data_IF_936033419518
#
_entry.id   IF_936033419518
#
_cell.length_a   1.000
_cell.length_b   1.000
_cell.length_c   1.000
_cell.angle_alpha   90.00
_cell.angle_beta   90.00
_cell.angle_gamma   90.00
#
_symmetry.space_group_name_H-M   'P 1'
#
loop_
_entity.id
_entity.type
_entity.pdbx_description
1 polymer ?
#
# COMPACT_ATOMS: atom_id res chain seq x y z
N UNK A 1 -9.48 12.79 -1.03
CA UNK A 1 -7.77 13.34 -1.36
C UNK A 1 -6.89 13.34 -0.53
N UNK A 2 -7.58 13.17 0.26
CA UNK A 2 -6.48 13.22 2.15
C UNK A 2 -5.60 11.58 1.55
N UNK A 3 -6.23 10.72 1.78
CA UNK A 3 -5.95 9.44 1.23
C UNK A 3 -4.98 8.97 0.39
N UNK A 4 -4.74 9.64 -0.95
CA UNK A 4 -3.51 9.66 -2.22
C UNK A 4 -2.58 10.41 -1.27
N UNK A 5 -3.20 11.74 -1.07
CA UNK A 5 -2.04 12.46 -0.81
C UNK A 5 -1.32 11.64 0.59
N UNK A 6 -1.82 10.89 1.57
CA UNK A 6 -1.19 10.21 2.32
C UNK A 6 -0.12 8.99 2.46
N UNK A 7 -0.19 8.76 0.73
CA UNK A 7 0.24 7.08 -0.12
C UNK A 7 1.25 7.79 -0.11
N UNK A 8 1.37 9.17 -0.72
CA UNK A 8 2.36 9.70 -1.62
C UNK A 8 3.42 10.21 -0.95
N UNK A 9 3.29 10.16 0.20
CA UNK A 9 4.19 10.41 1.37
C UNK A 9 5.12 9.16 1.82
N UNK A 10 4.55 8.14 1.18
CA UNK A 10 5.29 6.51 1.62
C UNK A 10 6.24 7.01 1.16
N UNK A 11 7.67 6.72 1.66
CA UNK A 11 9.32 6.68 0.70
C UNK A 11 9.01 5.30 -0.07
N UNK A 12 10.26 5.78 -0.94
CA UNK A 12 10.63 4.07 -1.59
C UNK A 12 11.52 3.28 -0.53
N UNK A 13 11.16 1.55 -0.64
CA UNK A 13 11.62 0.39 0.35
C UNK A 13 10.96 0.50 1.57
N UNK A 14 9.48 1.76 1.97
CA UNK A 14 8.97 1.96 3.13
C UNK A 14 7.58 0.80 2.30
N UNK A 15 7.04 0.80 3.98
CA UNK A 15 5.70 0.48 3.58
C UNK A 15 4.95 0.77 4.75
N UNK A 16 3.30 1.05 4.56
CA UNK A 16 2.22 1.36 5.90
C UNK A 16 1.50 0.11 5.69
N UNK A 17 0.38 0.66 7.08
CA UNK A 17 -0.88 -0.05 6.80
C UNK A 17 -2.28 0.67 6.78
N UNK A 18 -3.12 0.17 6.08
CA UNK A 18 -4.10 0.56 6.32
C UNK A 18 -4.78 1.18 6.96
N UNK A 19 -4.57 0.35 8.49
CA UNK A 19 -4.75 0.88 9.88
C UNK A 19 -3.70 2.57 10.24
N UNK A 20 -2.40 2.60 9.88
CA UNK A 20 -1.97 3.57 10.03
C UNK A 20 -2.47 5.03 9.30
N UNK A 21 -2.52 4.95 8.20
CA UNK A 21 -3.46 5.86 7.02
C UNK A 21 -4.47 6.39 7.55
N UNK A 22 -5.65 5.16 7.97
CA UNK A 22 -6.67 5.67 9.02
C UNK A 22 -6.53 6.72 9.97
N UNK A 23 -5.84 6.57 10.88
CA UNK A 23 -4.97 6.79 12.24
C UNK A 23 -4.42 8.59 11.67
N UNK A 24 -3.62 8.28 10.79
CA UNK A 24 -3.25 10.02 9.98
C UNK A 24 -4.57 10.73 9.56
N UNK A 25 -4.71 9.75 9.00
CA UNK A 25 -6.38 10.56 8.34
C UNK A 25 -7.38 10.97 9.53
N UNK A 26 -7.44 10.55 10.36
CA UNK A 26 -8.18 10.77 12.10
C UNK A 26 -9.81 10.07 11.23
N UNK A 27 -9.94 9.13 10.18
CA UNK A 27 -10.57 8.04 10.09
C UNK A 27 -10.88 6.50 10.62
N UNK A 28 -12.00 6.33 10.91
CA UNK A 28 -12.13 4.55 11.28
C UNK A 28 -12.92 3.65 10.19
N UNK A 29 -13.42 4.87 9.09
CA UNK A 29 -13.31 3.78 7.51
C UNK A 29 -12.92 3.27 6.72
N UNK A 30 -12.24 2.06 7.44
CA UNK A 30 -11.05 1.54 6.89
C UNK A 30 -11.53 0.66 5.42
N UNK A 31 -12.46 0.32 5.27
CA UNK A 31 -13.54 0.17 3.95
C UNK A 31 -13.54 0.89 2.70
N UNK A 32 -13.80 2.24 3.71
CA UNK A 32 -13.86 3.17 2.17
C UNK A 32 -11.98 3.74 1.84
N UNK A 33 -11.26 3.67 3.33
CA UNK A 33 -9.92 4.38 2.99
C UNK A 33 -9.29 2.77 1.56
N UNK A 34 -9.94 1.35 1.47
CA UNK A 34 -9.54 0.43 0.89
C UNK A 34 -9.85 0.93 -0.51
N UNK A 35 -11.18 0.97 -0.35
CA UNK A 35 -11.60 1.55 -1.81
C UNK A 35 -10.91 2.44 -2.62
N UNK A 36 -10.33 3.57 -1.79
CA UNK A 36 -10.14 4.80 -2.43
C UNK A 36 -8.17 4.53 -2.35
N UNK A 37 -7.94 3.54 -2.40
CA UNK A 37 -6.46 2.53 -2.22
C UNK A 37 -6.87 2.26 -3.35
N UNK A 38 -7.63 1.64 -3.83
CA UNK A 38 -7.98 0.07 -4.80
C UNK A 38 -8.43 0.81 -5.91
N UNK A 39 -8.95 2.63 -5.70
CA UNK A 39 -9.62 3.17 -7.30
C UNK A 39 -8.20 4.08 -7.52
N UNK A 40 -7.07 3.73 -7.07
CA UNK A 40 -6.11 4.25 -7.52
C UNK A 40 -5.59 4.88 -9.05
N UNK A 41 -5.93 5.43 -10.11
CA UNK A 41 -5.56 5.59 -11.24
C UNK A 41 -4.18 5.45 -11.99
N UNK A 42 -3.45 5.72 -11.04
CA UNK A 42 -1.90 6.50 -11.27
C UNK A 42 -1.03 5.39 -10.00
N UNK A 43 -1.16 4.33 -10.68
CA UNK A 43 0.24 3.29 -9.89
C UNK A 43 1.43 3.56 -10.08
N UNK A 44 2.12 3.44 -9.21
CA UNK A 44 3.57 3.85 -9.12
C UNK A 44 3.99 5.02 -8.89
N UNK A 45 3.21 6.28 -9.24
CA UNK A 45 3.13 7.58 -8.57
C UNK A 45 2.40 7.90 -7.49
N UNK A 46 1.27 7.35 -7.23
CA UNK A 46 0.94 7.17 -6.01
C UNK A 46 1.16 5.76 -5.55
N UNK A 47 1.65 5.58 -4.74
CA UNK A 47 2.41 4.08 -4.60
C UNK A 47 1.59 3.09 -3.53
N UNK A 48 0.77 2.83 -3.91
CA UNK A 48 -0.53 2.43 -3.44
C UNK A 48 -0.02 0.62 -3.28
N UNK A 49 1.15 0.16 -4.00
CA UNK A 49 1.55 -1.14 -3.06
C UNK A 49 2.15 -0.81 -2.37
N UNK A 50 2.93 0.12 -1.56
CA UNK A 50 2.92 -0.23 -0.21
C UNK A 50 2.14 0.29 1.06
N UNK A 51 1.13 0.29 0.75
CA UNK A 51 0.08 -0.15 1.79
C UNK A 51 -0.30 -1.27 1.87
N UNK A 52 -0.49 -2.06 3.02
CA UNK A 52 -0.07 -3.73 3.48
C UNK A 52 -1.52 -4.01 4.26
N UNK A 53 -2.27 -4.75 4.29
CA UNK A 53 -2.89 -5.34 5.25
C UNK A 53 -2.12 -5.40 6.72
N UNK A 54 -2.74 -5.28 8.35
CA UNK A 54 -1.93 -5.69 9.20
C UNK A 54 -0.92 -6.94 9.32
N UNK A 55 -1.68 -7.78 8.53
CA UNK A 55 -0.74 -9.31 8.63
C UNK A 55 -1.40 -10.18 7.43
N UNK A 56 -0.92 -9.04 6.14
CA UNK A 56 -1.32 -9.63 4.84
C UNK A 56 -0.78 -8.22 4.04
N UNK A 57 -0.85 -8.44 2.40
CA UNK A 57 -0.30 -7.86 1.69
C UNK A 57 -1.64 -7.04 1.05
N UNK A 58 -2.79 -7.25 1.41
CA UNK A 58 -4.18 -6.70 1.09
C UNK A 58 -3.77 -6.09 -0.62
N UNK A 59 -5.07 -6.35 -1.08
CA UNK A 59 -5.85 -5.57 -2.13
C UNK A 59 -4.77 -5.23 -3.03
N UNK A 60 -4.79 -5.61 -4.51
CA UNK A 60 -3.77 -4.23 -5.52
C UNK A 60 -5.16 -4.82 -6.89
N UNK A 61 -5.05 -3.60 -7.50
CA UNK A 61 -6.06 -3.46 -8.56
C UNK A 61 -4.73 -4.27 -9.33
N UNK A 62 -3.99 -4.15 -9.81
CA UNK A 62 -3.55 -4.42 -11.41
C UNK A 62 -2.97 -5.76 -10.63
N UNK A 63 -3.57 -6.89 -9.58
CA UNK A 63 -2.73 -8.52 -8.75
C UNK A 63 -1.92 -8.12 -8.11
N UNK A 64 -2.18 -9.06 -6.90
CA UNK A 64 -1.01 -9.62 -6.17
C UNK A 64 0.26 -9.87 -6.59
N UNK A 65 0.50 -10.43 -8.12
CA UNK A 65 1.90 -10.77 -8.54
C UNK A 65 3.09 -9.46 -9.04
N UNK A 66 1.93 -8.37 -9.61
CA UNK A 66 2.83 -7.13 -9.40
C UNK A 66 3.34 -6.66 -7.94
N UNK A 67 2.31 -6.50 -7.18
CA UNK A 67 1.94 -5.67 -5.90
C UNK A 67 3.24 -6.48 -5.19
N UNK A 68 3.80 -8.16 -5.13
CA UNK A 68 4.81 -8.42 -4.79
C UNK A 68 6.15 -7.94 -5.05
N UNK A 69 6.39 -8.09 -6.45
CA UNK A 69 7.35 -8.00 -7.61
C UNK A 69 7.57 -6.50 -7.35
N UNK A 70 6.35 -5.37 -7.03
CA UNK A 70 7.34 -3.86 -6.69
C UNK A 70 7.64 -3.81 -5.35
N UNK A 71 7.37 -4.74 -4.50
CA UNK A 71 7.40 -4.86 -3.16
C UNK A 71 9.05 -5.54 -2.75
N UNK A 72 9.68 -6.36 -3.55
CA UNK A 72 10.81 -7.08 -3.63
C UNK A 72 11.88 -6.11 -4.61
N UNK A 73 11.38 -5.18 -5.59
CA UNK A 73 12.07 -4.74 -6.60
C UNK A 73 12.15 -3.25 -5.73
N UNK A 74 12.09 -2.99 -4.35
CA UNK A 74 12.37 -1.54 -3.69
C UNK A 74 12.38 -2.37 -2.31
N UNK A 75 12.80 -3.66 -1.98
CA UNK A 75 13.66 -4.20 -0.87
C UNK A 75 12.36 -3.68 0.17
N UNK A 76 11.36 -4.09 -0.12
CA UNK A 76 10.33 -3.37 1.42
C UNK A 76 9.64 -4.97 1.81
N UNK A 77 10.13 -5.89 1.04
CA UNK A 77 9.67 -7.75 2.01
C UNK A 77 11.15 -7.80 2.23
N UNK A 78 11.60 -8.50 3.35
CA UNK A 78 12.33 -9.49 3.42
C UNK A 78 12.37 -10.38 1.65
N UNK A 79 13.74 -10.26 1.37
CA UNK A 79 13.57 -11.52 0.09
C UNK A 79 13.77 -12.57 0.89
N UNK A 80 12.66 -13.09 0.52
CA UNK A 80 12.26 -14.84 0.79
C UNK A 80 12.66 -16.01 0.17
N UNK A 81 13.94 -15.61 -0.65
CA UNK A 81 14.96 -16.54 -1.52
C UNK A 81 15.83 -17.04 0.04
N UNK A 82 15.17 -17.75 0.90
CA UNK A 82 15.92 -18.57 1.68
C UNK A 82 15.18 -19.54 1.60
N UNK A 83 14.51 -20.66 1.37
CA UNK A 83 14.48 -22.13 1.76
C UNK A 83 13.41 -22.78 0.12
#
# INVERSE_FOLDING_TARGET
MQVWQSIREIPYGKTTTYKKIGEKIRSKGYQAIGSAVGRNPLAIIIPCHRVLGTRSLGGYHYGLMIKNFLLKLENALPDTTIC
#
